data_IF_007151795152
#
_entry.id   IF_007151795152
#
_cell.length_a   1.000
_cell.length_b   1.000
_cell.length_c   1.000
_cell.angle_alpha   90.00
_cell.angle_beta   90.00
_cell.angle_gamma   90.00
#
_symmetry.space_group_name_H-M   'P 1'
#
loop_
_entity.id
_entity.type
_entity.pdbx_description
1 polymer ?
#
# COMPACT_ATOMS: atom_id res chain seq x y z
N UNK A 1 -0.45 -34.71 -37.02
CA UNK A 1 0.02 -34.26 -35.58
C UNK A 1 -0.66 -33.44 -34.54
N UNK A 2 -1.14 -33.87 -33.03
CA UNK A 2 -1.87 -33.38 -32.79
C UNK A 2 -0.99 -32.55 -31.44
N UNK A 3 -1.09 -31.16 -31.67
CA UNK A 3 -0.11 -30.15 -30.69
C UNK A 3 -0.92 -30.58 -29.55
N UNK A 4 -0.11 -31.19 -28.65
CA UNK A 4 -1.10 -30.88 -27.11
C UNK A 4 -0.07 -29.54 -26.32
N UNK A 5 -1.74 -28.68 -26.33
CA UNK A 5 -1.04 -27.42 -25.61
C UNK A 5 -1.07 -27.71 -23.90
N UNK A 6 0.39 -27.56 -23.72
CA UNK A 6 0.77 -27.54 -22.15
C UNK A 6 0.07 -26.32 -21.32
N UNK A 7 -1.16 -26.13 -20.60
CA UNK A 7 -1.70 -25.19 -19.81
C UNK A 7 0.02 -25.18 -18.93
N UNK A 8 0.45 -23.71 -18.92
CA UNK A 8 1.45 -23.39 -17.52
C UNK A 8 0.39 -22.93 -17.10
N UNK A 9 0.15 -23.60 -15.91
CA UNK A 9 -0.84 -23.17 -14.21
C UNK A 9 0.64 -22.39 -13.51
N UNK A 10 0.38 -20.84 -13.90
CA UNK A 10 1.39 -20.64 -12.85
C UNK A 10 0.93 -20.43 -11.27
N UNK A 11 1.65 -21.03 -10.48
CA UNK A 11 1.47 -20.81 -9.35
C UNK A 11 1.19 -19.18 -8.93
N UNK A 12 0.56 -18.26 -8.82
CA UNK A 12 0.17 -17.12 -7.91
C UNK A 12 0.88 -17.54 -6.54
N UNK A 13 1.75 -16.73 -6.31
CA UNK A 13 2.79 -17.19 -5.48
C UNK A 13 2.08 -16.04 -4.21
N UNK A 14 1.69 -16.77 -2.88
CA UNK A 14 1.02 -16.43 -1.94
C UNK A 14 1.92 -15.25 -1.45
N UNK A 15 2.37 -13.70 -1.68
CA UNK A 15 3.54 -13.01 -0.92
C UNK A 15 2.48 -12.12 0.42
N UNK A 16 2.70 -12.77 1.21
CA UNK A 16 2.42 -12.06 2.45
C UNK A 16 3.34 -11.30 3.14
N UNK A 17 3.46 -9.74 2.47
CA UNK A 17 4.55 -8.68 3.05
C UNK A 17 4.45 -8.30 4.20
N UNK A 18 5.05 -7.84 5.29
CA UNK A 18 4.76 -7.52 6.57
C UNK A 18 5.46 -5.61 6.36
N UNK A 19 4.57 -4.67 6.09
CA UNK A 19 5.32 -3.62 6.34
C UNK A 19 3.65 -2.80 6.10
N UNK A 20 3.87 -1.51 6.53
CA UNK A 20 2.86 -0.27 6.80
C UNK A 20 3.29 0.97 6.12
N UNK A 21 2.48 1.69 5.38
CA UNK A 21 2.53 2.65 4.91
C UNK A 21 2.39 3.68 5.89
N UNK A 22 2.90 4.59 6.25
CA UNK A 22 2.94 5.34 6.97
C UNK A 22 3.46 6.67 7.00
N UNK A 23 4.01 7.55 5.47
CA UNK A 23 4.16 8.58 5.64
C UNK A 23 3.92 9.02 4.27
N UNK A 24 3.28 10.38 3.55
CA UNK A 24 3.04 10.94 2.38
C UNK A 24 4.39 12.06 2.13
N UNK A 25 5.34 12.22 1.12
CA UNK A 25 5.57 13.57 0.59
C UNK A 25 4.93 13.92 -0.15
N UNK A 26 4.99 15.53 -0.49
CA UNK A 26 4.77 16.20 -1.51
C UNK A 26 5.88 16.89 -1.98
N UNK A 27 5.90 16.41 -3.39
CA UNK A 27 7.30 17.55 -4.11
C UNK A 27 8.62 17.50 -3.35
N UNK A 28 8.47 16.01 -2.29
CA UNK A 28 9.78 15.53 -1.60
C UNK A 28 9.74 16.44 -0.21
N UNK A 29 8.92 16.91 0.08
CA UNK A 29 8.47 17.29 1.69
C UNK A 29 8.13 16.20 2.19
N UNK A 30 8.63 15.84 3.33
CA UNK A 30 7.91 14.87 3.89
C UNK A 30 6.58 15.71 4.97
N UNK A 31 5.42 15.51 4.72
CA UNK A 31 4.72 15.51 5.54
C UNK A 31 4.48 15.36 7.35
N UNK A 32 4.98 14.16 7.94
CA UNK A 32 5.64 13.88 8.93
C UNK A 32 4.75 12.82 9.10
N UNK A 33 4.88 11.69 10.03
CA UNK A 33 4.82 9.98 10.57
C UNK A 33 3.13 10.27 10.92
N UNK A 34 2.20 9.67 9.75
CA UNK A 34 1.06 9.42 10.32
C UNK A 34 -0.08 10.60 10.01
N UNK A 35 0.40 11.57 9.51
CA UNK A 35 -0.02 12.65 9.56
C UNK A 35 -1.05 12.66 7.85
N UNK A 36 -2.33 12.43 8.40
CA UNK A 36 -3.14 12.23 7.17
C UNK A 36 -3.37 10.75 6.35
N UNK A 37 -3.17 10.03 7.26
CA UNK A 37 -2.67 8.61 6.88
C UNK A 37 -3.78 7.96 7.75
N UNK A 38 -4.39 6.78 7.27
CA UNK A 38 -5.22 5.83 7.87
C UNK A 38 -4.54 4.85 7.92
N UNK A 39 -4.06 4.29 9.37
CA UNK A 39 -2.91 3.10 9.30
C UNK A 39 -3.16 2.06 10.66
N UNK A 40 -3.54 0.86 10.61
CA UNK A 40 -3.09 -0.23 11.27
C UNK A 40 -1.85 -0.07 12.48
N UNK A 41 -2.06 -0.96 13.52
CA UNK A 41 -0.70 -0.52 14.34
C UNK A 41 0.38 -2.55 13.70
N UNK A 42 -1.10 -2.64 12.94
CA UNK A 42 -0.35 -4.36 12.79
C UNK A 42 0.02 -4.50 11.30
N UNK A 43 1.43 -5.35 10.98
CA UNK A 43 1.93 -5.29 9.74
C UNK A 43 1.57 -6.55 8.63
N UNK A 44 0.17 -7.17 9.45
CA UNK A 44 0.06 -8.59 8.84
C UNK A 44 -0.89 -8.29 7.67
N UNK A 45 -0.77 -8.85 6.55
CA UNK A 45 -1.38 -8.99 5.31
C UNK A 45 -3.24 -9.14 5.58
N UNK A 46 -3.31 -8.27 4.42
CA UNK A 46 -5.06 -8.56 4.32
C UNK A 46 -5.19 -9.83 2.96
N UNK A 47 -5.84 -10.65 3.49
CA UNK A 47 -5.73 -12.16 2.41
C UNK A 47 -7.35 -12.03 1.49
N UNK A 48 -8.06 -11.76 2.00
CA UNK A 48 -9.31 -11.87 1.45
C UNK A 48 -9.50 -10.39 0.53
N UNK A 49 -9.70 -10.53 -0.85
CA UNK A 49 -9.52 -9.50 -1.46
C UNK A 49 -11.36 -8.95 -1.56
N UNK A 50 -12.24 -9.25 -1.04
CA UNK A 50 -13.62 -9.23 -1.94
C UNK A 50 -14.48 -8.57 -0.28
N UNK A 51 -13.11 -8.31 0.83
CA UNK A 51 -13.22 -8.18 2.55
C UNK A 51 -13.30 -6.73 2.74
N UNK A 52 -14.11 -6.10 2.96
CA UNK A 52 -13.93 -4.82 2.93
C UNK A 52 -12.82 -4.00 3.93
N UNK A 53 -12.31 -5.14 4.14
CA UNK A 53 -10.58 -4.00 4.89
C UNK A 53 -9.74 -4.31 3.70
N UNK A 54 -10.25 -4.63 2.29
CA UNK A 54 -9.12 -4.52 1.18
C UNK A 54 -9.00 -3.07 0.66
N UNK A 55 -9.87 -2.25 1.13
CA UNK A 55 -10.30 -1.08 0.52
C UNK A 55 -8.54 0.24 1.04
N UNK A 56 -8.62 -0.06 2.32
CA UNK A 56 -8.27 0.44 3.30
C UNK A 56 -7.52 -0.02 4.13
N UNK A 57 -7.00 -1.27 4.06
CA UNK A 57 -7.01 -2.26 5.94
C UNK A 57 -7.67 -2.45 6.89
N UNK A 58 -7.04 -3.39 7.57
CA UNK A 58 -8.41 -3.02 8.96
C UNK A 58 -8.10 -2.61 9.98
N UNK A 59 -8.73 -2.48 11.43
CA UNK A 59 -8.01 -2.63 12.67
C UNK A 59 -7.54 -1.22 13.19
N UNK A 60 -8.29 0.38 12.05
CA UNK A 60 -7.36 1.55 11.97
C UNK A 60 -7.04 2.09 13.24
N UNK A 61 -6.09 2.05 13.74
CA UNK A 61 -5.91 2.85 15.14
C UNK A 61 -5.39 3.89 15.19
N UNK A 62 -4.75 4.63 13.74
CA UNK A 62 -4.01 5.72 13.64
C UNK A 62 -5.09 6.49 12.98
N UNK A 63 -5.24 7.84 13.15
CA UNK A 63 -6.70 8.28 11.98
C UNK A 63 -6.53 9.90 12.76
N UNK A 64 -5.77 10.75 12.27
CA UNK A 64 -6.27 11.87 12.36
C UNK A 64 -7.11 12.71 11.29
N UNK A 65 -7.66 14.14 11.35
CA UNK A 65 -8.68 15.09 10.72
C UNK A 65 -7.77 15.99 9.45
N UNK A 66 -6.37 15.47 9.62
CA UNK A 66 -5.74 16.02 8.56
C UNK A 66 -5.74 15.38 7.18
N UNK A 67 -6.09 16.79 5.75
CA UNK A 67 -6.13 16.42 5.00
C UNK A 67 -5.35 16.91 4.10
N UNK A 68 -4.11 16.14 3.17
CA UNK A 68 -3.10 16.84 3.28
C UNK A 68 -3.06 17.46 1.48
N UNK A 69 -2.50 18.81 1.40
CA UNK A 69 -2.34 19.75 -0.23
C UNK A 69 -1.75 19.00 -0.81
N UNK A 70 -2.36 18.43 -1.99
CA UNK A 70 -1.53 17.70 -2.86
C UNK A 70 -2.05 18.32 -4.37
N UNK A 71 -1.07 19.08 -5.14
CA UNK A 71 -1.24 20.37 -6.44
C UNK A 71 -1.18 18.84 -7.17
N UNK A 72 -2.59 19.39 -8.43
CA UNK A 72 -1.97 18.47 -9.65
C UNK A 72 -1.01 18.56 -10.13
N UNK A 73 -0.16 17.21 -10.57
CA UNK A 73 0.85 17.01 -11.35
C UNK A 73 2.11 17.21 -9.88
N UNK A 74 1.81 17.55 -8.96
CA UNK A 74 2.96 17.23 -7.98
C UNK A 74 3.55 15.68 -7.98
N UNK A 75 5.13 15.64 -7.57
CA UNK A 75 5.44 14.16 -7.14
C UNK A 75 5.28 13.84 -6.00
N UNK A 76 4.29 12.64 -6.08
CA UNK A 76 3.89 12.05 -4.70
C UNK A 76 4.63 10.93 -4.00
N UNK A 77 5.63 10.94 -3.02
CA UNK A 77 5.82 9.63 -2.37
C UNK A 77 5.49 9.22 -1.04
N UNK A 78 5.10 7.60 -1.38
CA UNK A 78 4.34 7.06 -0.09
C UNK A 78 5.77 5.92 0.88
N UNK A 79 5.93 6.51 2.23
CA UNK A 79 6.86 5.60 2.75
C UNK A 79 6.08 4.49 3.27
N UNK A 80 6.76 3.37 3.70
CA UNK A 80 6.65 2.00 3.80
C UNK A 80 7.41 2.32 4.79
N UNK A 81 7.34 0.80 5.81
CA UNK A 81 8.29 1.06 7.15
C UNK A 81 7.53 -0.42 8.10
N UNK A 82 8.61 -1.57 8.15
CA UNK A 82 8.54 -2.94 8.64
C UNK A 82 7.02 -2.68 9.78
N UNK A 83 7.70 -2.08 10.98
CA UNK A 83 6.77 -1.38 11.58
C UNK A 83 6.43 0.00 11.64
N UNK A 84 5.04 0.48 12.66
CA UNK A 84 5.16 2.26 12.66
C UNK A 84 6.65 2.48 13.58
N UNK A 85 6.61 3.47 12.93
CA UNK A 85 8.09 3.82 13.04
C UNK A 85 9.21 4.05 12.15
N UNK A 86 9.07 2.96 11.52
CA UNK A 86 9.84 2.41 10.52
C UNK A 86 10.56 0.74 10.90
N UNK A 87 11.75 0.73 11.06
CA UNK A 87 12.31 -0.39 11.67
C UNK A 87 12.57 -1.10 13.10
N UNK A 88 12.28 -2.64 13.32
CA UNK A 88 11.64 -2.74 14.52
C UNK A 88 12.66 -3.12 15.11
N UNK A 89 13.94 -2.27 14.89
CA UNK A 89 15.33 -2.32 16.09
C UNK A 89 16.32 -1.94 14.85
N UNK A 90 17.29 -1.73 16.31
CA UNK A 90 18.66 -1.13 15.36
C UNK A 90 19.55 -2.90 14.37
N UNK A 91 19.92 -2.74 12.98
CA UNK A 91 19.60 -2.93 12.01
C UNK A 91 18.33 -4.06 11.13
N UNK A 92 17.36 -3.36 11.20
CA UNK A 92 16.81 -4.66 11.29
C UNK A 92 16.37 -4.24 9.42
N UNK A 93 17.02 -6.25 9.24
CA UNK A 93 17.10 -6.63 7.49
C UNK A 93 16.08 -6.56 6.97
N UNK A 94 14.82 -6.32 7.41
CA UNK A 94 13.23 -6.21 6.69
C UNK A 94 12.63 -5.34 6.53
N UNK A 95 13.27 -4.02 7.04
CA UNK A 95 12.95 -2.71 6.92
C UNK A 95 13.38 -2.22 5.55
N UNK A 96 12.40 -1.71 5.01
CA UNK A 96 10.96 -1.66 4.95
C UNK A 96 10.27 -2.43 5.05
N UNK A 97 10.61 -3.41 4.05
CA UNK A 97 9.75 -5.20 4.18
C UNK A 97 10.95 -6.26 3.61
N UNK A 98 10.79 -7.40 4.20
CA UNK A 98 11.89 -8.27 3.83
C UNK A 98 11.77 -9.00 2.50
N UNK A 99 13.43 -8.61 1.85
CA UNK A 99 13.80 -8.80 0.47
C UNK A 99 12.96 -10.14 -0.55
N UNK A 100 12.70 -10.98 0.75
CA UNK A 100 11.38 -12.33 -0.16
C UNK A 100 10.59 -11.97 -0.67
N UNK A 101 9.72 -10.27 -0.21
CA UNK A 101 8.35 -10.33 -0.67
C UNK A 101 8.16 -9.71 -1.82
N UNK A 102 8.35 -9.94 -3.00
CA UNK A 102 9.08 -9.23 -4.52
C UNK A 102 7.14 -9.50 -4.84
N UNK A 103 6.98 -8.39 -5.22
CA UNK A 103 5.24 -8.19 -5.96
C UNK A 103 5.16 -6.46 -6.19
N UNK A 104 4.07 -6.45 -6.72
CA UNK A 104 3.90 -5.02 -7.44
C UNK A 104 3.48 -4.10 -6.13
N UNK A 105 3.49 -2.62 -6.89
CA UNK A 105 2.67 -1.61 -5.98
C UNK A 105 1.94 -1.03 -6.94
N UNK A 106 1.45 -0.82 -6.28
CA UNK A 106 -0.04 0.50 -6.99
C UNK A 106 -0.62 0.92 -6.18
N UNK A 107 -1.15 2.23 -6.47
CA UNK A 107 -1.80 3.38 -5.72
C UNK A 107 -3.07 3.74 -6.57
N UNK A 108 -3.86 4.05 -6.18
CA UNK A 108 -5.55 4.51 -6.59
C UNK A 108 -5.53 5.62 -5.45
N UNK A 109 -7.10 6.06 -6.50
CA UNK A 109 -7.90 7.51 -5.90
C UNK A 109 -8.90 7.43 -6.02
N UNK A 110 -9.88 7.74 -4.92
CA UNK A 110 -11.16 7.89 -5.03
C UNK A 110 -11.62 8.94 -4.78
N UNK A 111 -12.78 9.63 -5.77
CA UNK A 111 -13.24 10.23 -4.93
C UNK A 111 -14.00 11.19 -4.02
N UNK A 112 -13.65 11.38 -2.87
CA UNK A 112 -14.93 11.30 -1.63
C UNK A 112 -15.26 13.11 -1.76
N UNK A 113 -16.31 13.26 -0.84
CA UNK A 113 -16.99 14.53 -0.10
C UNK A 113 -15.82 15.02 0.54
N UNK A 114 -15.44 14.51 1.68
CA UNK A 114 -14.53 14.80 2.86
C UNK A 114 -13.49 13.63 3.02
N UNK A 115 -12.60 13.72 3.20
CA UNK A 115 -11.65 12.81 3.18
C UNK A 115 -11.10 12.45 4.62
N UNK A 116 -11.64 13.66 5.27
CA UNK A 116 -11.18 13.29 6.73
C UNK A 116 -12.21 12.50 7.42
N UNK A 117 -13.52 12.82 7.03
CA UNK A 117 -14.46 11.92 7.47
C UNK A 117 -15.39 10.75 6.44
N UNK A 118 -15.00 10.47 5.56
CA UNK A 118 -15.55 9.57 4.56
C UNK A 118 -15.41 7.95 4.92
N UNK A 119 -16.11 7.17 4.55
CA UNK A 119 -15.82 5.26 5.08
C UNK A 119 -14.78 5.31 3.42
N UNK A 120 -15.00 4.25 3.63
CA UNK A 120 -14.25 3.31 2.88
C UNK A 120 -15.02 2.46 1.73
N UNK A 121 -16.27 2.38 2.15
CA UNK A 121 -16.90 1.62 1.09
C UNK A 121 -17.70 2.24 0.22
N UNK A 122 -18.08 1.34 -0.86
CA UNK A 122 -18.60 1.83 -2.26
C UNK A 122 -18.14 2.70 -3.05
N UNK A 123 -16.56 3.07 -2.90
CA UNK A 123 -16.21 4.56 -3.63
C UNK A 123 -16.03 3.67 -4.91
N UNK A 124 -15.70 4.07 -5.91
CA UNK A 124 -15.06 4.45 -6.88
C UNK A 124 -14.10 4.58 -7.24
N UNK A 125 -12.62 3.48 -7.08
CA UNK A 125 -11.38 3.40 -7.17
C UNK A 125 -11.33 3.75 -8.51
N UNK A 126 -10.25 4.48 -8.81
CA UNK A 126 -9.15 3.95 -10.44
C UNK A 126 -7.40 4.52 -9.87
N UNK A 127 -7.29 3.60 -10.63
CA UNK A 127 -5.84 3.42 -10.76
C UNK A 127 -4.64 4.52 -11.28
N UNK A 128 -3.66 5.63 -10.49
CA UNK A 128 -3.23 6.20 -10.81
C UNK A 128 -1.85 5.79 -10.99
N UNK A 129 -1.19 4.46 -10.33
CA UNK A 129 0.37 4.08 -10.31
C UNK A 129 0.65 2.91 -10.04
N UNK A 130 1.12 2.02 -11.33
CA UNK A 130 1.80 0.89 -10.62
C UNK A 130 3.20 0.89 -11.30
N UNK A 131 3.55 -0.38 -10.72
CA UNK A 131 4.59 -0.87 -11.01
C UNK A 131 4.78 -2.65 -10.28
N UNK A 132 5.23 -3.05 -11.40
CA UNK A 132 5.38 -4.84 -11.17
C UNK A 132 6.85 -5.35 -11.23
N UNK A 133 6.90 -6.51 -12.50
CA UNK A 133 8.16 -6.83 -12.39
C UNK A 133 8.17 -6.69 -13.66
N UNK A 134 9.86 -5.61 -13.78
CA UNK A 134 10.30 -5.22 -15.27
C UNK A 134 12.04 -5.69 -15.26
N UNK A 135 12.51 -5.81 -16.04
CA UNK A 135 13.63 -6.33 -16.22
C UNK A 135 14.70 -7.26 -15.33
N UNK A 136 13.65 -7.89 -14.89
CA UNK A 136 14.14 -8.65 -13.57
C UNK A 136 14.01 -8.50 -12.46
N UNK A 137 13.16 -7.01 -12.36
CA UNK A 137 13.41 -6.42 -11.13
C UNK A 137 11.49 -5.78 -10.56
#
# INVERSE_FOLDING_TARGET
>A
MKATAAALFGLAPLASGHTIFQKVSVKGADQGLLKGVRAPDSDYTIQNVNGADFACNKDIRHKDSTVLPIPAGARVGAWWGHVIGGAQGANDPDHPIAASHEGPISVYLAKVDDAATAGTTGLKWFKVAEAGLSNGK
#
